data_IF_654613508500
#
_entry.id   IF_654613508500
#
_cell.length_a   1.000
_cell.length_b   1.000
_cell.length_c   1.000
_cell.angle_alpha   90.00
_cell.angle_beta   90.00
_cell.angle_gamma   90.00
#
_symmetry.space_group_name_H-M   'P 1'
#
loop_
_entity.id
_entity.type
_entity.pdbx_description
1 polymer ?
#
# COMPACT_ATOMS: atom_id res chain seq x y z
N UNK A 1 16.30 -24.90 0.05
CA UNK A 1 17.12 -24.47 -0.82
C UNK A 1 18.48 -25.25 -1.40
N UNK A 2 19.07 -25.19 0.23
CA UNK A 2 20.77 -26.73 -0.06
C UNK A 2 20.76 -27.21 -0.34
N UNK A 3 19.29 -28.58 -0.69
CA UNK A 3 19.39 -29.67 -1.38
C UNK A 3 19.15 -29.65 -2.60
N UNK A 4 19.78 -28.70 -3.39
CA UNK A 4 19.32 -28.52 -4.57
C UNK A 4 20.39 -27.83 -5.38
N UNK A 5 21.55 -28.21 -6.58
CA UNK A 5 22.85 -27.22 -6.86
C UNK A 5 22.14 -25.66 -7.15
N UNK A 6 20.91 -25.55 -8.01
CA UNK A 6 20.86 -24.01 -7.89
C UNK A 6 19.97 -23.21 -7.23
N UNK A 7 19.53 -24.07 -6.23
CA UNK A 7 19.61 -23.55 -4.84
C UNK A 7 20.43 -23.55 -3.62
N UNK A 8 21.34 -23.73 -3.85
CA UNK A 8 22.37 -23.67 -3.12
C UNK A 8 23.11 -22.26 -3.38
N UNK A 9 23.23 -22.16 -4.57
CA UNK A 9 23.64 -21.03 -5.61
C UNK A 9 22.76 -19.86 -4.92
N UNK A 10 21.41 -19.84 -4.74
CA UNK A 10 20.57 -19.05 -4.29
C UNK A 10 21.00 -18.93 -3.11
N UNK A 11 21.52 -19.53 -1.85
CA UNK A 11 21.58 -19.40 -0.77
C UNK A 11 23.02 -18.63 -0.62
N UNK A 12 23.89 -19.07 -1.39
CA UNK A 12 25.50 -18.57 -1.31
C UNK A 12 25.30 -16.92 -1.70
N UNK A 13 24.46 -16.54 -2.69
CA UNK A 13 24.30 -15.23 -3.36
C UNK A 13 23.81 -14.74 -2.00
N UNK A 14 22.42 -14.89 -1.36
CA UNK A 14 21.43 -14.03 -0.68
C UNK A 14 21.72 -14.16 0.93
N UNK A 15 22.85 -15.32 1.29
CA UNK A 15 23.45 -15.52 2.41
C UNK A 15 21.79 -16.08 3.91
N UNK A 16 22.46 -16.87 4.52
CA UNK A 16 22.09 -17.66 5.18
C UNK A 16 20.82 -16.98 6.40
N UNK A 17 21.32 -16.05 6.70
CA UNK A 17 20.44 -14.89 7.51
C UNK A 17 19.28 -14.85 7.05
N UNK A 18 19.20 -14.49 5.74
CA UNK A 18 17.89 -13.88 4.65
C UNK A 18 16.74 -14.96 4.92
N UNK A 19 16.74 -16.49 4.61
CA UNK A 19 16.59 -17.61 4.77
C UNK A 19 16.09 -18.10 6.17
N UNK A 20 16.78 -17.78 7.22
CA UNK A 20 16.21 -18.24 8.44
C UNK A 20 15.78 -17.19 8.94
N UNK A 21 15.14 -15.71 8.42
CA UNK A 21 14.32 -14.92 9.12
C UNK A 21 13.11 -14.88 8.55
N UNK A 22 12.70 -15.52 7.22
CA UNK A 22 11.74 -15.93 6.76
C UNK A 22 10.85 -16.72 7.18
N UNK A 23 10.26 -16.54 8.64
CA UNK A 23 9.49 -17.16 9.41
C UNK A 23 7.80 -17.05 8.81
N UNK A 24 7.23 -18.12 9.78
CA UNK A 24 5.29 -17.36 9.62
C UNK A 24 5.06 -17.26 10.85
N UNK A 25 3.29 -17.48 10.74
CA UNK A 25 2.56 -17.13 11.95
C UNK A 25 2.66 -18.27 13.00
N UNK A 26 3.65 -18.83 12.47
CA UNK A 26 3.56 -20.59 13.59
C UNK A 26 4.69 -20.30 14.35
N UNK A 27 5.18 -18.71 14.12
CA UNK A 27 6.64 -18.72 15.16
C UNK A 27 5.99 -17.53 16.43
N UNK A 28 5.17 -17.93 17.20
CA UNK A 28 4.34 -16.92 17.69
C UNK A 28 4.65 -16.47 18.54
N UNK A 29 6.28 -16.06 19.10
CA UNK A 29 6.86 -15.51 19.96
C UNK A 29 7.39 -13.53 18.65
N UNK A 30 6.86 -13.55 17.81
CA UNK A 30 6.94 -12.86 16.89
C UNK A 30 5.81 -11.98 16.91
N UNK A 31 4.53 -12.53 17.33
CA UNK A 31 3.14 -12.25 17.52
C UNK A 31 2.64 -12.27 15.89
N UNK A 32 1.42 -11.56 15.72
CA UNK A 32 0.58 -11.39 14.59
C UNK A 32 0.60 -10.28 13.74
N UNK A 33 1.17 -10.29 12.19
CA UNK A 33 1.40 -8.78 11.73
C UNK A 33 -0.45 -8.64 11.03
N UNK A 34 -1.28 -10.05 10.96
CA UNK A 34 -3.00 -9.44 10.44
C UNK A 34 -3.85 -9.07 11.30
N UNK A 35 -3.76 -9.38 12.35
CA UNK A 35 -4.44 -8.93 13.92
C UNK A 35 -3.24 -8.30 14.47
N UNK A 36 -2.55 -7.29 14.22
CA UNK A 36 -1.95 -6.96 15.19
C UNK A 36 -1.84 -6.86 16.45
N UNK A 37 -0.73 -7.70 16.79
CA UNK A 37 -0.29 -8.27 17.98
C UNK A 37 1.47 -8.76 18.09
N UNK A 38 1.66 -8.32 19.13
CA UNK A 38 3.44 -8.56 19.64
C UNK A 38 3.93 -7.75 18.54
N UNK A 39 5.08 -7.82 18.08
CA UNK A 39 6.45 -6.73 17.62
C UNK A 39 5.41 -5.96 16.43
N UNK A 40 4.89 -6.57 15.36
CA UNK A 40 4.02 -5.75 14.66
C UNK A 40 3.43 -4.63 14.99
N UNK A 41 2.73 -5.32 15.86
CA UNK A 41 1.69 -4.11 16.68
C UNK A 41 2.60 -2.67 16.91
N UNK A 42 3.66 -3.09 17.62
CA UNK A 42 4.67 -2.25 18.76
C UNK A 42 5.33 -1.49 17.85
N UNK A 43 5.44 -1.98 16.17
CA UNK A 43 6.37 -1.67 15.28
C UNK A 43 5.20 -0.43 14.16
N UNK A 44 3.95 -0.79 14.53
CA UNK A 44 3.16 0.11 13.32
C UNK A 44 3.11 1.48 14.46
N UNK A 45 2.92 0.76 16.24
CA UNK A 45 2.47 2.21 17.25
C UNK A 45 3.81 2.99 16.96
N UNK A 46 4.93 2.65 16.93
CA UNK A 46 6.31 3.44 16.57
C UNK A 46 6.15 4.36 15.24
N UNK A 47 5.52 3.85 14.25
CA UNK A 47 5.81 4.09 12.89
C UNK A 47 4.52 5.51 13.30
N UNK A 48 3.73 5.06 13.31
CA UNK A 48 2.40 6.38 13.60
C UNK A 48 2.78 8.04 14.09
N UNK A 49 3.60 7.32 15.66
CA UNK A 49 4.66 8.47 16.21
C UNK A 49 5.47 9.22 15.44
N UNK A 50 6.37 8.85 14.79
CA UNK A 50 7.31 9.24 13.98
C UNK A 50 6.58 9.86 12.84
N UNK A 51 5.51 9.04 12.21
CA UNK A 51 4.66 9.52 10.55
C UNK A 51 3.92 10.98 11.28
N UNK A 52 3.14 10.99 12.46
CA UNK A 52 2.44 12.00 13.23
C UNK A 52 1.62 11.57 12.65
N UNK A 53 0.89 9.85 13.25
CA UNK A 53 -0.49 9.75 12.55
C UNK A 53 -0.90 9.24 13.58
N UNK A 54 -2.73 8.69 13.37
CA UNK A 54 -3.02 8.37 14.65
C UNK A 54 -2.92 6.55 14.71
N UNK A 55 -2.88 5.95 13.62
CA UNK A 55 -2.88 4.86 13.30
C UNK A 55 -1.55 4.48 12.18
N UNK A 56 -0.87 3.74 11.87
CA UNK A 56 0.23 2.85 10.81
C UNK A 56 -0.22 1.84 10.38
N UNK A 57 -0.92 1.85 9.29
CA UNK A 57 -0.82 -0.15 8.50
C UNK A 57 0.18 -0.59 8.25
N UNK A 58 0.89 -1.59 8.30
CA UNK A 58 2.03 -2.36 7.31
C UNK A 58 1.89 -3.01 6.19
N UNK A 59 1.74 -2.73 4.97
CA UNK A 59 1.37 -3.02 3.49
C UNK A 59 2.86 -3.88 2.99
N UNK A 60 2.97 -4.79 2.95
CA UNK A 60 4.53 -5.84 1.84
C UNK A 60 4.02 -5.87 0.74
N UNK A 61 2.57 -5.25 -0.02
CA UNK A 61 2.84 -5.17 -1.51
C UNK A 61 2.55 -4.30 -2.23
N UNK A 62 3.31 -2.75 -2.13
CA UNK A 62 3.41 -1.63 -2.08
C UNK A 62 1.94 -0.70 -1.96
N UNK A 63 2.16 0.49 -2.61
CA UNK A 63 1.00 1.64 -2.24
C UNK A 63 0.06 1.36 -3.38
N UNK A 64 0.51 0.43 -4.18
CA UNK A 64 -0.81 0.07 -5.13
C UNK A 64 -2.08 -0.98 -4.33
N UNK A 65 -1.30 -1.56 -3.28
CA UNK A 65 -1.89 -2.63 -2.26
C UNK A 65 -2.90 -1.63 -1.21
N UNK A 66 -2.35 -0.78 -0.67
CA UNK A 66 -2.27 0.44 0.03
C UNK A 66 -3.73 1.34 -0.35
N UNK A 67 -3.86 1.53 -1.83
CA UNK A 67 -4.72 2.26 -1.73
C UNK A 67 -5.89 1.32 -1.82
N UNK A 68 -6.14 0.44 -2.22
CA UNK A 68 -6.93 -0.43 -2.90
C UNK A 68 -7.89 -0.80 -1.26
N UNK A 69 -6.74 -1.13 -0.24
CA UNK A 69 -6.90 -1.39 1.20
C UNK A 69 -7.70 -0.28 1.81
N UNK A 70 -7.87 1.16 1.50
CA UNK A 70 -8.26 2.39 1.45
C UNK A 70 -9.47 2.83 1.01
N UNK A 71 -9.51 2.25 0.09
CA UNK A 71 -10.74 2.79 -0.70
C UNK A 71 -12.03 1.63 -0.71
N UNK A 72 -11.58 0.27 -0.76
CA UNK A 72 -12.27 -0.84 -0.53
C UNK A 72 -13.05 -0.88 0.91
N UNK A 73 -12.07 -0.08 2.02
CA UNK A 73 -12.66 0.31 3.60
C UNK A 73 -14.09 1.12 3.24
N UNK A 74 -13.83 1.66 2.69
CA UNK A 74 -14.73 3.09 2.73
C UNK A 74 -15.84 3.72 1.56
N UNK A 75 -15.52 3.17 0.41
CA UNK A 75 -16.13 3.07 -0.78
C UNK A 75 -17.24 1.76 -0.80
N UNK A 76 -18.39 2.17 -1.19
CA UNK A 76 -19.22 1.03 -2.02
C UNK A 76 -19.74 1.36 -3.13
N UNK A 77 -20.39 0.29 -4.00
CA UNK A 77 -20.84 0.99 -5.32
C UNK A 77 -21.72 1.81 -5.63
N UNK A 78 -21.87 2.60 -6.52
CA UNK A 78 -22.31 3.94 -6.40
C UNK A 78 -22.28 5.32 -5.38
N UNK A 79 -21.30 5.15 -4.81
CA UNK A 79 -20.96 5.65 -3.82
C UNK A 79 -19.87 6.96 -4.98
N UNK A 80 -20.22 8.18 -4.62
CA UNK A 80 -19.31 9.69 -5.34
C UNK A 80 -17.86 9.47 -4.70
N UNK A 81 -16.85 9.36 -5.77
CA UNK A 81 -15.55 9.73 -5.18
C UNK A 81 -14.88 10.88 -6.04
N UNK A 82 -14.58 12.08 -4.89
CA UNK A 82 -13.94 12.68 -5.90
C UNK A 82 -12.35 12.13 -6.24
N UNK A 83 -11.83 12.67 -7.43
CA UNK A 83 -11.12 11.80 -7.84
C UNK A 83 -9.98 12.77 -8.92
N UNK A 84 -8.83 12.83 -8.12
CA UNK A 84 -7.64 13.65 -9.87
C UNK A 84 -7.50 12.66 -10.30
N UNK A 85 -7.56 13.64 -11.40
CA UNK A 85 -7.15 12.92 -13.29
C UNK A 85 -6.02 12.89 -13.03
N UNK A 86 -4.99 12.96 -12.46
CA UNK A 86 -3.92 12.03 -12.11
C UNK A 86 -3.55 11.17 -11.45
N UNK A 87 -4.44 10.55 -11.05
CA UNK A 87 -4.54 9.51 -9.75
C UNK A 87 -3.86 7.98 -10.62
N UNK A 88 -2.85 7.68 -9.85
CA UNK A 88 -2.05 6.65 -10.35
C UNK A 88 -3.04 5.29 -10.96
N UNK A 89 -2.75 4.76 -11.47
CA UNK A 89 -4.11 3.43 -12.45
C UNK A 89 -3.96 2.70 -11.24
N UNK A 90 -3.97 2.39 -9.59
CA UNK A 90 -4.73 1.37 -8.45
C UNK A 90 -5.40 1.98 -7.78
N UNK A 91 -5.91 3.59 -7.89
CA UNK A 91 -6.68 4.43 -7.91
C UNK A 91 -7.88 3.91 -8.38
N UNK A 92 -7.57 4.02 -9.88
CA UNK A 92 -8.95 3.49 -10.73
C UNK A 92 -9.08 1.98 -10.61
N UNK A 93 -8.35 0.90 -10.25
CA UNK A 93 -8.48 -0.13 -10.35
C UNK A 93 -9.21 -0.64 -8.96
N UNK A 94 -9.13 0.39 -7.59
CA UNK A 94 -9.66 0.28 -6.29
C UNK A 94 -10.80 1.07 -6.30
N UNK A 95 -10.59 2.11 -6.94
CA UNK A 95 -12.16 2.71 -6.74
C UNK A 95 -13.20 2.73 -7.24
N UNK A 96 -13.08 2.62 -8.73
CA UNK A 96 -14.20 2.23 -9.90
C UNK A 96 -14.39 0.44 -10.14
N UNK A 97 -13.25 0.36 -10.04
CA UNK A 97 -13.26 -1.41 -10.65
C UNK A 97 -13.39 -2.26 -9.61
N UNK A 98 -12.97 -2.23 -7.94
CA UNK A 98 -13.13 -3.15 -7.34
C UNK A 98 -14.58 -2.67 -6.04
N UNK A 99 -14.31 -1.18 -6.05
CA UNK A 99 -15.36 -0.92 -4.96
C UNK A 99 -16.99 -0.23 -5.74
N UNK A 100 -16.50 0.19 -6.73
CA UNK A 100 -17.73 0.21 -8.06
C UNK A 100 -17.93 2.00 -7.94
N UNK A 101 -17.16 2.55 -7.31
CA UNK A 101 -17.55 4.09 -6.89
C UNK A 101 -17.83 4.92 -8.60
N UNK A 102 -18.58 5.93 -8.37
CA UNK A 102 -18.44 7.18 -9.79
C UNK A 102 -17.63 7.70 -9.46
N UNK A 103 -16.63 8.57 -10.40
CA UNK A 103 -15.63 9.58 -10.35
C UNK A 103 -16.34 10.43 -10.92
N UNK A 104 -15.89 11.90 -9.91
CA UNK A 104 -16.40 13.33 -9.65
C UNK A 104 -14.95 13.74 -10.41
N UNK A 105 -14.77 13.96 -11.38
CA UNK A 105 -13.06 14.46 -11.82
C UNK A 105 -12.59 15.28 -11.63
N UNK A 106 -11.09 16.33 -10.57
CA UNK A 106 -10.76 16.95 -10.94
C UNK A 106 -9.68 17.30 -11.78
N UNK A 107 -10.09 18.50 -12.35
CA UNK A 107 -9.10 19.19 -13.66
C UNK A 107 -7.43 19.22 -13.09
N UNK A 108 -6.37 19.09 -13.77
CA UNK A 108 -5.06 19.07 -13.51
C UNK A 108 -4.54 20.29 -14.65
N UNK A 109 -4.02 21.06 -14.12
CA UNK A 109 -3.01 21.89 -15.00
C UNK A 109 -1.73 20.78 -15.89
N UNK A 110 -1.34 21.75 -17.24
CA UNK A 110 -0.09 21.22 -17.86
C UNK A 110 0.66 22.16 -18.44
N UNK A 111 1.78 22.21 -18.39
CA UNK A 111 2.58 23.19 -19.55
C UNK A 111 2.76 22.46 -20.54
N UNK A 112 3.37 23.74 -21.48
CA UNK A 112 3.96 23.40 -22.94
C UNK A 112 4.74 22.04 -22.91
N UNK A 113 5.31 21.80 -22.31
CA UNK A 113 6.40 20.74 -21.87
C UNK A 113 5.35 19.43 -21.64
N UNK A 114 3.96 19.27 -21.44
CA UNK A 114 2.87 18.03 -20.55
C UNK A 114 3.59 17.80 -19.07
N UNK A 115 3.83 18.43 -18.30
CA UNK A 115 4.64 18.55 -17.03
C UNK A 115 3.29 18.12 -16.59
N UNK A 116 2.87 17.28 -15.22
CA UNK A 116 1.99 16.93 -14.63
C UNK A 116 1.92 18.07 -13.44
N UNK A 117 1.17 18.88 -13.35
CA UNK A 117 0.91 20.28 -12.59
C UNK A 117 -0.16 19.56 -11.52
N UNK A 118 -0.39 20.74 -10.52
CA UNK A 118 -1.47 19.81 -9.27
C UNK A 118 -3.08 20.31 -9.83
N UNK A 119 -4.00 20.30 -8.60
CA UNK A 119 -5.18 20.37 -9.42
C UNK A 119 -5.40 21.90 -9.41
N UNK A 120 -6.61 22.33 -10.08
CA UNK A 120 -7.02 23.83 -10.08
C UNK A 120 -7.67 24.26 -9.02
N UNK A 121 -7.43 25.28 -8.76
CA UNK A 121 -7.85 26.04 -7.46
C UNK A 121 -9.59 26.15 -7.03
N UNK A 122 -9.90 26.58 -8.34
CA UNK A 122 -11.14 26.51 -8.43
C UNK A 122 -12.11 24.69 -8.05
N UNK A 123 -11.21 23.58 -8.48
CA UNK A 123 -12.19 22.52 -8.19
C UNK A 123 -12.48 22.20 -6.84
N UNK A 124 -11.91 23.04 -5.92
CA UNK A 124 -12.14 23.05 -4.34
C UNK A 124 -13.35 23.98 -3.52
N UNK A 125 -14.11 25.04 -4.94
CA UNK A 125 -14.98 26.39 -4.11
C UNK A 125 -16.23 25.51 -4.35
#
# INVERSE_FOLDING_TARGET
FRRHPAGNQFVEYFGEALFRADLCNADVAMGDLLIHEGAPCIAQQHAAKVFNADKTYFVLNGTSSSNKVVLNALLTPGDLVLFDRNNHKSNHHGALLQAGATPVYLETARNPYGFIGGIDAHCFE
#
